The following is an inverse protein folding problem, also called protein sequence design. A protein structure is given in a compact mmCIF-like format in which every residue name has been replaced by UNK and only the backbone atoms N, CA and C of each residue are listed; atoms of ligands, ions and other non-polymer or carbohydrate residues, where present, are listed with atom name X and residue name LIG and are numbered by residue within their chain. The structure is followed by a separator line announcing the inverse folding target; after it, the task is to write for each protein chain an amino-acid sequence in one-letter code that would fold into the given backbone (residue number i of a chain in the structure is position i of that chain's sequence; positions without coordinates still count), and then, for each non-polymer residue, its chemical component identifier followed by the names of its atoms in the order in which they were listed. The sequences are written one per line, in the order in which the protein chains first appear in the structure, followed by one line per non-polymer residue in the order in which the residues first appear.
data_IF_241663224595
#
_entry.id   IF_241663224595
#
_cell.length_a   1.000
_cell.length_b   1.000
_cell.length_c   1.000
_cell.angle_alpha   90.00
_cell.angle_beta   90.00
_cell.angle_gamma   90.00
#
_symmetry.space_group_name_H-M   'P 1'
#
loop_
_entity.id
_entity.type
_entity.pdbx_description
1 polymer ?
#
# COMPACT_ATOMS: atom_id res chain seq x y z
N UNK A 1 15.79 -11.21 -4.65
CA UNK A 1 14.93 -9.98 -5.05
C UNK A 1 13.77 -10.08 -5.07
N UNK A 2 12.94 -11.34 -4.63
CA UNK A 2 11.57 -11.31 -4.74
C UNK A 2 11.31 -11.13 -3.00
N UNK A 3 12.29 -11.95 -2.84
CA UNK A 3 12.05 -11.11 -0.80
C UNK A 3 12.35 -10.05 -0.03
N UNK A 4 13.38 -8.99 -0.80
CA UNK A 4 13.52 -8.03 -0.54
C UNK A 4 12.66 -7.14 -1.15
N UNK A 5 12.16 -7.22 -2.60
CA UNK A 5 11.06 -6.50 -3.07
C UNK A 5 9.68 -6.39 -2.80
N UNK A 6 9.66 -8.09 -1.98
CA UNK A 6 7.88 -8.10 -0.82
C UNK A 6 8.07 -6.98 -0.09
N UNK A 7 9.34 -7.10 0.95
CA UNK A 7 9.70 -6.43 1.78
C UNK A 7 9.44 -4.89 2.10
N UNK A 8 9.93 -4.61 0.65
CA UNK A 8 9.48 -2.80 1.02
C UNK A 8 8.26 -2.53 -0.22
N UNK A 9 7.63 -3.64 -1.30
CA UNK A 9 6.43 -2.77 -1.73
C UNK A 9 5.40 -3.24 -0.92
N UNK A 10 5.09 -4.35 -0.11
CA UNK A 10 3.92 -5.13 0.91
C UNK A 10 4.23 -4.86 2.12
N UNK A 11 3.94 -3.91 2.98
CA UNK A 11 3.99 -3.46 4.33
C UNK A 11 2.44 -4.49 4.95
N UNK A 12 1.91 -4.50 4.49
CA UNK A 12 0.68 -5.78 4.98
C UNK A 12 1.22 -7.41 5.64
N UNK A 13 0.73 -7.53 6.75
CA UNK A 13 1.02 -8.51 7.69
C UNK A 13 0.62 -9.87 6.59
N UNK A 14 0.08 -9.98 5.65
CA UNK A 14 -0.30 -10.93 4.37
C UNK A 14 0.99 -10.63 4.02
N UNK A 15 1.52 -9.96 3.67
CA UNK A 15 2.92 -9.45 2.22
C UNK A 15 3.73 -10.15 2.77
N UNK A 16 4.54 -9.72 3.84
CA UNK A 16 5.30 -10.03 4.86
C UNK A 16 5.62 -11.66 5.21
N UNK A 17 4.04 -12.42 5.29
CA UNK A 17 4.20 -13.75 5.14
C UNK A 17 4.14 -14.38 3.76
N UNK A 18 3.51 -14.04 2.58
CA UNK A 18 3.21 -14.52 1.31
C UNK A 18 4.40 -14.33 0.81
N UNK A 19 5.33 -13.35 0.88
CA UNK A 19 6.72 -12.83 -0.04
C UNK A 19 7.46 -14.13 0.32
N UNK A 20 7.82 -14.68 1.56
CA UNK A 20 8.83 -15.36 1.62
C UNK A 20 8.61 -16.55 1.27
N UNK A 21 7.26 -17.47 1.37
CA UNK A 21 6.12 -18.35 0.35
C UNK A 21 6.73 -18.39 -0.89
N UNK A 22 6.45 -17.10 -1.51
CA UNK A 22 6.20 -17.23 -3.16
C UNK A 22 7.78 -17.10 -3.43
N UNK A 23 8.62 -16.69 -2.91
CA UNK A 23 10.20 -17.02 -3.25
C UNK A 23 10.41 -18.21 -2.79
N UNK A 24 10.05 -19.45 -2.08
CA UNK A 24 10.47 -20.48 -1.55
C UNK A 24 10.03 -21.35 -2.99
N UNK A 25 8.66 -21.28 -2.91
CA UNK A 25 7.77 -21.69 -4.24
C UNK A 25 8.01 -21.96 -5.68
N UNK A 26 8.93 -20.60 -5.77
CA UNK A 26 9.51 -20.14 -7.05
C UNK A 26 11.37 -21.26 -7.15
N UNK A 27 11.97 -21.03 -6.39
CA UNK A 27 13.26 -21.32 -6.39
C UNK A 27 12.76 -22.68 -6.17
N UNK A 28 12.25 -23.36 -5.15
CA UNK A 28 12.04 -24.99 -5.90
C UNK A 28 11.01 -25.42 -7.02
N UNK A 29 10.46 -24.43 -7.79
CA UNK A 29 9.92 -24.83 -9.09
C UNK A 29 11.01 -24.74 -10.35
N UNK A 30 12.16 -23.96 -9.58
CA UNK A 30 13.19 -23.19 -10.48
C UNK A 30 14.59 -24.67 -10.50
N UNK A 31 14.12 -25.16 -8.98
CA UNK A 31 15.50 -25.70 -9.29
C UNK A 31 14.95 -27.65 -9.72
N UNK A 32 13.54 -27.69 -9.45
CA UNK A 32 12.80 -28.98 -9.78
C UNK A 32 13.10 -29.19 -11.49
N UNK A 33 12.93 -28.17 -12.02
CA UNK A 33 13.26 -27.65 -13.70
C UNK A 33 14.50 -28.03 -13.94
N UNK A 34 15.43 -28.09 -13.00
CA UNK A 34 17.02 -27.50 -13.40
C UNK A 34 17.51 -28.99 -12.95
N UNK A 35 17.14 -29.65 -11.92
CA UNK A 35 17.20 -31.12 -11.38
C UNK A 35 16.74 -32.29 -12.34
N UNK A 36 15.64 -31.85 -12.48
CA UNK A 36 14.89 -33.26 -13.38
C UNK A 36 15.87 -33.79 -14.58
N UNK A 37 15.61 -34.85 -14.50
CA UNK A 37 16.11 -36.10 -15.46
C UNK A 37 15.40 -35.75 -16.59
N UNK A 38 15.32 -35.23 -17.82
CA UNK A 38 14.85 -34.70 -18.78
C UNK A 38 14.32 -36.05 -19.75
N UNK A 39 15.45 -36.75 -19.91
CA UNK A 39 16.32 -37.94 -20.51
C UNK A 39 15.22 -39.08 -20.33
N UNK A 40 14.79 -39.06 -18.68
CA UNK A 40 14.09 -40.22 -18.29
C UNK A 40 12.90 -40.34 -18.38
N UNK A 41 12.11 -39.17 -18.31
CA UNK A 41 10.83 -39.34 -18.45
C UNK A 41 10.38 -39.29 -19.32
N UNK A 42 8.53 -39.88 -19.19
CA UNK A 42 8.21 -39.92 -20.17
C UNK A 42 7.28 -38.91 -20.81
N UNK A 43 6.87 -38.48 -22.50
CA UNK A 43 6.38 -37.22 -22.40
C UNK A 43 5.07 -37.16 -21.91
N UNK A 44 4.21 -37.47 -21.42
CA UNK A 44 3.37 -37.22 -20.59
C UNK A 44 3.99 -36.12 -19.17
N UNK A 45 5.01 -37.13 -18.27
CA UNK A 45 4.97 -36.45 -17.18
C UNK A 45 6.08 -35.15 -17.63
N UNK A 46 7.02 -35.02 -18.53
CA UNK A 46 7.43 -33.93 -18.93
C UNK A 46 6.60 -32.34 -19.34
N UNK A 47 5.16 -33.12 -19.86
CA UNK A 47 4.28 -32.24 -19.90
C UNK A 47 3.53 -31.75 -18.75
N UNK A 48 3.16 -32.41 -17.68
CA UNK A 48 2.95 -32.41 -16.52
C UNK A 48 3.39 -31.32 -15.99
N UNK A 49 5.14 -31.61 -15.36
CA UNK A 49 6.03 -31.04 -14.68
C UNK A 49 6.43 -29.36 -15.05
N UNK A 50 6.58 -29.03 -17.00
CA UNK A 50 6.49 -27.79 -17.16
C UNK A 50 5.26 -27.73 -16.66
N UNK A 51 4.31 -27.75 -16.63
CA UNK A 51 2.90 -27.16 -16.50
C UNK A 51 2.48 -26.61 -15.20
N UNK A 52 3.32 -27.38 -14.50
CA UNK A 52 2.97 -27.26 -12.67
C UNK A 52 3.79 -26.16 -12.45
N UNK A 53 5.31 -26.07 -13.21
CA UNK A 53 6.51 -25.33 -12.97
C UNK A 53 5.44 -23.55 -13.42
N UNK A 54 5.42 -23.96 -14.60
CA UNK A 54 4.86 -22.97 -15.43
C UNK A 54 3.23 -21.78 -14.20
N UNK A 55 2.66 -22.59 -13.73
CA UNK A 55 2.07 -22.59 -13.18
C UNK A 55 2.38 -21.52 -11.36
N UNK A 56 3.35 -22.03 -11.43
CA UNK A 56 3.89 -21.46 -9.95
C UNK A 56 4.69 -20.16 -10.62
N UNK A 57 5.43 -19.91 -11.41
CA UNK A 57 5.96 -19.13 -12.42
C UNK A 57 4.84 -17.58 -12.66
N UNK A 58 3.92 -18.11 -12.64
CA UNK A 58 2.93 -17.27 -13.15
C UNK A 58 1.97 -16.72 -12.07
N UNK A 59 2.17 -17.46 -10.74
CA UNK A 59 1.48 -17.18 -9.83
C UNK A 59 2.43 -16.04 -8.97
N UNK A 60 3.86 -16.51 -9.00
CA UNK A 60 4.78 -15.32 -8.50
C UNK A 60 4.90 -13.85 -9.58
N UNK A 61 4.65 -14.04 -10.58
CA UNK A 61 4.42 -13.09 -11.64
C UNK A 61 3.18 -12.38 -10.84
N UNK A 62 2.04 -12.99 -10.89
CA UNK A 62 0.34 -12.07 -10.50
C UNK A 62 0.84 -11.84 -8.66
N UNK A 63 1.66 -12.46 -7.67
CA UNK A 63 1.78 -11.70 -6.40
C UNK A 63 2.67 -10.82 -6.37
N UNK A 64 3.92 -10.56 -7.33
CA UNK A 64 4.50 -9.61 -7.38
C UNK A 64 3.94 -8.67 -8.31
N UNK A 65 3.48 -8.39 -8.99
CA UNK A 65 2.67 -7.34 -10.05
C UNK A 65 1.55 -6.75 -9.36
N UNK A 66 0.56 -7.90 -8.03
CA UNK A 66 -0.08 -6.98 -7.21
C UNK A 66 0.06 -6.02 -6.43
N UNK A 67 1.52 -6.70 -5.87
CA UNK A 67 1.82 -6.24 -5.01
C UNK A 67 2.52 -4.39 -5.02
N UNK A 68 3.04 -4.52 -6.89
CA UNK A 68 3.52 -3.36 -7.14
C UNK A 68 2.18 -2.06 -7.25
N UNK A 69 1.17 -2.93 -8.22
CA UNK A 69 0.30 -2.05 -8.28
C UNK A 69 -0.65 -1.40 -7.40
N UNK A 70 -1.05 -2.31 -6.53
CA UNK A 70 -1.17 -1.74 -5.05
C UNK A 70 -0.87 -0.68 -4.50
N UNK A 71 0.57 -0.55 -4.14
CA UNK A 71 1.06 0.49 -3.30
C UNK A 71 1.56 1.38 -4.37
N UNK A 72 1.47 1.32 -5.72
CA UNK A 72 1.66 2.98 -6.76
C UNK A 72 0.33 3.12 -6.67
N UNK A 73 -1.26 2.74 -6.20
CA UNK A 73 -2.02 3.57 -6.68
C UNK A 73 -2.00 4.20 -4.51
N UNK A 74 -1.80 3.45 -3.93
CA UNK A 74 -2.17 3.96 -2.63
C UNK A 74 -1.19 5.94 -2.56
N UNK A 75 -0.12 5.09 -3.38
CA UNK A 75 0.96 7.01 -3.09
C UNK A 75 0.70 7.78 -4.19
N UNK A 76 0.31 7.01 -5.26
CA UNK A 76 -0.94 8.17 -6.11
C UNK A 76 -2.33 8.79 -5.39
N UNK A 77 -3.13 8.32 -4.82
CA UNK A 77 -4.21 8.72 -3.77
C UNK A 77 -3.40 9.52 -2.92
N UNK A 78 -3.02 9.43 -1.78
CA UNK A 78 -2.05 10.32 -0.86
C UNK A 78 -1.81 11.33 -1.88
N UNK A 79 -0.42 11.04 -2.74
CA UNK A 79 -0.32 12.71 -3.10
C UNK A 79 -1.16 13.35 -3.80
N UNK A 80 -2.54 12.63 -4.20
CA UNK A 80 -4.03 13.74 -5.09
C UNK A 80 -4.61 14.00 -4.04
N UNK A 81 -4.56 13.40 -2.67
CA UNK A 81 -5.05 14.09 -1.35
C UNK A 81 -4.29 15.57 -1.23
N UNK A 82 -2.75 15.56 -1.17
CA UNK A 82 -2.28 16.32 -1.00
C UNK A 82 -1.97 17.75 -1.45
N UNK A 83 -2.46 17.15 -3.01
CA UNK A 83 -2.92 18.70 -4.11
C UNK A 83 -3.88 19.24 -3.77
N UNK A 84 -4.81 18.55 -3.96
CA UNK A 84 -6.11 18.84 -2.69
C UNK A 84 -6.33 19.52 -2.03
N UNK A 85 -5.44 19.58 -0.99
CA UNK A 85 -5.21 20.17 0.52
C UNK A 85 -4.98 21.71 -0.12
N UNK A 86 -3.57 21.89 -0.71
CA UNK A 86 -2.80 22.68 -1.21
C UNK A 86 -3.80 23.57 -1.89
N UNK A 87 -5.00 23.28 -3.09
CA UNK A 87 -6.26 23.89 -3.79
C UNK A 87 -7.19 24.16 -2.79
N UNK A 88 -7.25 24.02 -1.29
CA UNK A 88 -8.34 24.26 -0.58
C UNK A 88 -9.41 23.50 -0.54
N UNK A 89 -8.98 22.65 -1.43
CA UNK A 89 -10.44 21.54 -1.81
C UNK A 89 -10.50 20.13 -0.82
N UNK A 90 -10.99 20.55 0.20
CA UNK A 90 -11.24 19.63 1.22
C UNK A 90 -12.60 18.54 1.02
N UNK A 91 -13.41 19.17 0.89
CA UNK A 91 -14.68 18.09 1.00
C UNK A 91 -15.01 17.62 -0.79
N UNK A 92 -15.81 16.78 -0.72
CA UNK A 92 -16.40 16.41 -2.34
C UNK A 92 -15.51 14.97 -3.08
N UNK A 93 -16.82 14.79 -3.74
CA UNK A 93 -15.39 13.42 -4.42
C UNK A 93 -14.27 13.37 -5.16
N UNK A 94 -13.72 14.54 -5.13
CA UNK A 94 -13.07 15.26 -5.49
C UNK A 94 -11.66 15.96 -5.01
N UNK A 95 -12.41 15.95 -3.59
CA UNK A 95 -11.80 16.66 -2.21
C UNK A 95 -10.41 15.87 -1.27
N UNK A 96 -9.66 16.29 -0.70
CA UNK A 96 -8.62 16.02 -0.26
C UNK A 96 -8.90 14.29 0.58
N UNK A 97 -9.89 14.14 1.38
CA UNK A 97 -10.61 13.39 2.37
C UNK A 97 -10.62 12.19 1.41
N UNK A 98 -11.44 12.57 0.34
CA UNK A 98 -11.99 11.20 -0.67
C UNK A 98 -10.57 10.35 -1.15
N UNK A 99 -9.58 11.60 -1.36
CA UNK A 99 -8.55 11.01 -2.00
C UNK A 99 -7.69 10.14 -0.90
N UNK A 100 -7.45 10.93 0.22
CA UNK A 100 -7.47 9.91 1.87
C UNK A 100 -8.05 8.43 1.91
N UNK A 101 -9.46 8.46 1.79
CA UNK A 101 -10.17 7.32 2.29
C UNK A 101 -9.75 6.56 0.87
N UNK A 102 -9.59 6.76 0.06
CA UNK A 102 -9.13 5.55 -0.92
C UNK A 102 -7.95 5.28 -0.90
N UNK A 103 -6.59 6.03 -0.47
CA UNK A 103 -5.32 5.76 -0.07
C UNK A 103 -5.41 4.88 1.00
N UNK A 104 -6.06 4.97 2.18
CA UNK A 104 -5.91 3.46 3.63
C UNK A 104 -7.08 2.20 2.72
N UNK A 105 -7.64 2.11 2.28
CA UNK A 105 -8.68 1.21 1.66
C UNK A 105 -7.81 0.35 1.07
N UNK A 106 -6.76 0.46 0.56
CA UNK A 106 -5.56 -0.74 -0.04
C UNK A 106 -4.90 -1.27 0.66
N UNK A 107 -5.21 -2.00 1.82
CA UNK A 107 -4.71 -2.43 2.64
C UNK A 107 -3.07 -2.83 3.09
N UNK A 108 -2.25 -1.64 2.81
CA UNK A 108 -1.07 -1.48 3.08
C UNK A 108 -1.05 -0.63 4.55
N UNK A 109 -0.89 -1.03 6.08
CA UNK A 109 -0.23 -0.21 7.17
C UNK A 109 0.51 1.25 7.04
N UNK A 110 1.16 0.84 6.20
CA UNK A 110 1.83 2.46 6.34
C UNK A 110 0.68 3.54 5.15
N UNK A 111 0.62 2.98 4.42
CA UNK A 111 -0.71 4.45 3.73
C UNK A 111 -1.88 4.24 4.41
N UNK A 112 -2.21 3.00 5.15
CA UNK A 112 -3.67 3.57 6.29
C UNK A 112 -3.03 4.01 7.15
N UNK A 113 -2.59 4.24 8.02
CA UNK A 113 -1.53 5.20 9.10
C UNK A 113 -1.21 6.79 8.51
N UNK A 114 -0.71 6.51 7.26
CA UNK A 114 -0.54 8.15 6.84
C UNK A 114 -1.60 8.77 6.66
N UNK A 115 -3.04 7.65 5.77
CA UNK A 115 -4.31 8.49 5.23
C UNK A 115 -4.43 8.62 6.45
N UNK A 116 -4.97 8.19 7.77
CA UNK A 116 -5.82 8.16 9.20
C UNK A 116 -5.34 9.26 9.53
N UNK A 117 -3.68 9.68 9.49
CA UNK A 117 -3.59 10.81 10.18
C UNK A 117 -3.44 12.08 9.05
N UNK A 118 -3.57 11.79 8.25
CA UNK A 118 -4.15 13.47 7.38
C UNK A 118 -5.36 13.36 7.96
N UNK A 119 -6.29 12.30 8.07
CA UNK A 119 -7.91 12.79 8.15
C UNK A 119 -7.94 13.05 9.31
N UNK A 120 -7.33 12.49 9.83
CA UNK A 120 -7.55 13.27 11.57
C UNK A 120 -7.51 14.72 11.80
N UNK A 121 -6.44 15.14 11.12
CA UNK A 121 -5.73 16.23 11.25
C UNK A 121 -6.63 17.05 9.96
N UNK A 122 -7.26 16.90 9.14
CA UNK A 122 -8.23 17.47 8.38
C UNK A 122 -9.70 18.03 9.41
N UNK A 123 -9.96 17.02 10.21
CA UNK A 123 -11.42 16.99 10.65
C UNK A 123 -11.17 17.84 12.06
N UNK A 124 -9.80 17.70 12.35
CA UNK A 124 -9.75 18.55 13.62
C UNK A 124 -9.56 19.92 13.52
N UNK A 125 -9.23 20.43 12.36
CA UNK A 125 -8.83 21.67 11.81
C UNK A 125 -10.42 22.17 11.57
N UNK A 126 -11.22 21.13 10.68
CA UNK A 126 -12.47 21.30 10.58
C UNK A 126 -13.37 21.68 12.17
N UNK A 127 -13.14 20.88 12.74
CA UNK A 127 -14.16 20.87 14.08
C UNK A 127 -14.68 19.70 14.59
N UNK A 128 -14.72 18.76 13.49
CA UNK A 128 -15.10 17.78 13.57
C UNK A 128 -14.46 16.18 14.46
N UNK A 129 -15.27 16.73 15.64
CA UNK A 129 -14.30 15.80 16.81
C UNK A 129 -15.00 14.33 16.51
N UNK A 130 -16.22 13.66 15.90
CA UNK A 130 -16.55 12.34 15.82
C UNK A 130 -15.51 12.12 15.07
N UNK A 131 -15.42 12.45 13.73
CA UNK A 131 -14.65 12.21 12.57
C UNK A 131 -13.13 11.63 13.16
N UNK A 132 -12.25 12.95 13.78
CA UNK A 132 -11.37 13.31 14.64
C UNK A 132 -10.84 11.99 15.29
N UNK A 133 -11.73 11.08 16.56
CA UNK A 133 -11.69 10.33 17.03
C UNK A 133 -12.02 9.06 16.11
N UNK A 134 -12.64 8.83 14.94
CA UNK A 134 -12.88 7.48 14.55
C UNK A 134 -11.34 7.26 13.91
N UNK A 135 -10.87 8.69 13.30
CA UNK A 135 -9.62 8.64 12.80
C UNK A 135 -8.41 7.96 13.93
N UNK A 136 -8.26 8.53 14.95
CA UNK A 136 -7.52 8.19 15.86
C UNK A 136 -7.59 7.03 16.30
N UNK A 137 -8.43 6.37 16.42
CA UNK A 137 -8.76 5.37 17.30
C UNK A 137 -8.55 4.11 15.98
N UNK A 138 -8.61 4.03 14.74
CA UNK A 138 -7.68 3.44 13.61
C UNK A 138 -6.45 3.17 13.46
N UNK A 139 -6.14 4.81 13.21
CA UNK A 139 -4.20 5.11 13.58
C UNK A 139 -3.66 4.52 14.84
N UNK A 140 -4.39 4.37 16.04
CA UNK A 140 -3.75 3.59 16.87
C UNK A 140 -3.28 2.20 16.79
N UNK A 141 -4.70 1.70 15.59
CA UNK A 141 -4.37 -0.26 15.36
C UNK A 141 -3.22 -0.42 13.90
N UNK A 142 -2.54 0.61 13.48
CA UNK A 142 -1.32 0.63 12.93
C UNK A 142 -0.09 1.33 13.43
N UNK A 143 -0.17 1.58 14.98
CA UNK A 143 0.77 2.36 16.20
C UNK A 143 0.88 3.28 16.24
N UNK A 144 0.10 4.36 15.90
CA UNK A 144 -0.92 5.24 15.92
C UNK A 144 0.43 6.64 15.79
N UNK A 145 1.06 7.59 15.99
CA UNK A 145 1.38 8.60 15.34
C UNK A 145 2.67 8.63 15.30
N UNK A 146 3.35 6.96 16.21
CA UNK A 146 4.91 6.83 16.17
C UNK A 146 5.00 6.49 14.77
N UNK A 147 4.36 5.66 14.13
CA UNK A 147 4.44 5.13 12.52
C UNK A 147 4.37 5.84 11.58
N UNK A 148 3.97 7.25 11.55
CA UNK A 148 3.48 8.10 10.95
C UNK A 148 4.84 8.71 10.91
N UNK A 149 5.45 8.84 9.33
CA UNK A 149 6.71 9.72 9.41
C UNK A 149 6.35 11.28 9.80
N UNK A 150 7.40 11.99 10.43
CA UNK A 150 7.38 13.44 10.89
C UNK A 150 7.17 14.09 9.31
N UNK A 151 7.66 14.38 8.69
CA UNK A 151 7.44 15.33 7.17
C UNK A 151 6.54 14.78 6.65
N UNK A 152 5.95 13.66 6.93
CA UNK A 152 4.18 13.47 6.45
C UNK A 152 3.42 14.53 7.20
N UNK A 153 3.35 14.47 8.61
CA UNK A 153 2.59 15.39 9.69
C UNK A 153 2.85 16.86 9.11
N UNK A 154 4.45 16.98 8.98
CA UNK A 154 4.63 18.51 9.10
C UNK A 154 3.99 19.26 7.20
N UNK A 155 3.90 18.43 6.51
CA UNK A 155 3.35 18.53 5.10
C UNK A 155 2.01 19.02 5.04
N UNK A 156 0.86 17.99 5.85
CA UNK A 156 -0.19 18.38 6.27
C UNK A 156 -0.76 19.30 6.97
N UNK A 157 0.35 19.46 8.24
CA UNK A 157 -0.18 20.65 8.77
C UNK A 157 0.05 22.25 7.88
N UNK A 158 1.44 22.15 7.42
CA UNK A 158 1.92 23.02 6.77
C UNK A 158 0.62 23.56 5.44
N UNK A 159 -0.14 22.40 4.84
CA UNK A 159 -0.95 22.94 3.81
C UNK A 159 -2.34 23.05 4.43
N UNK A 160 -2.66 22.76 5.77
CA UNK A 160 -3.93 23.09 6.76
C UNK A 160 -3.59 25.01 7.29
N UNK A 161 -2.86 25.19 7.73
CA UNK A 161 -2.48 26.36 8.19
C UNK A 161 -2.41 27.41 6.89
N UNK A 162 -2.02 27.01 5.88
CA UNK A 162 -1.87 28.31 4.48
C UNK A 162 -3.13 28.48 4.23
N UNK A 163 -3.85 27.24 4.20
CA UNK A 163 -5.08 27.95 3.64
C UNK A 163 -5.86 28.60 4.43
N UNK A 164 -6.02 28.48 5.74
CA UNK A 164 -6.52 29.67 7.13
C UNK A 164 -6.16 30.98 6.76
N UNK A 165 -4.41 31.02 6.06
CA UNK A 165 -3.95 32.65 6.23
C UNK A 165 -4.61 33.36 4.90
N UNK A 166 -5.23 32.39 3.95
CA UNK A 166 -5.49 33.17 2.92
C UNK A 166 -6.99 33.46 3.00
N UNK A 167 -7.66 32.71 3.53
CA UNK A 167 -9.04 32.90 3.97
C UNK A 167 -9.00 34.23 5.15
N UNK A 168 -8.12 34.38 6.07
CA UNK A 168 -8.15 35.22 6.96
C UNK A 168 -7.75 36.94 6.61
N UNK A 169 -7.71 36.87 4.75
CA UNK A 169 -7.26 38.08 3.84
C UNK A 169 -7.91 38.60 3.78
N UNK A 170 -9.00 37.97 2.73
CA UNK A 170 -10.02 38.29 2.29
C UNK A 170 -11.35 39.06 3.81
#
# INVERSE_FOLDING_TARGET
FTIIGGYHMGRTQRDVIVAPFSGIILLSGIFGLVTLDWTQQTTTEQIGNFMLASIFVLLEIYLLFRGLVVGIQGITWSKSGLRQLERGLILGERGAISHFERSWDMEDPALSAMAHAALALIHKSNGNTEKYEIHINRLDRFGGWESVDSSWLDVINTRLHGNEILDSSE
#
